data_IF_553420215941
#
_entry.id   IF_553420215941
#
_cell.length_a   1.000
_cell.length_b   1.000
_cell.length_c   1.000
_cell.angle_alpha   90.00
_cell.angle_beta   90.00
_cell.angle_gamma   90.00
#
_symmetry.space_group_name_H-M   'P 1'
#
loop_
_entity.id
_entity.type
_entity.pdbx_description
1 polymer ?
#
# COMPACT_ATOMS: atom_id res chain seq x y z
N UNK A 1 31.08 32.26 3.64
CA UNK A 1 31.76 31.98 4.18
C UNK A 1 31.18 31.70 5.87
N UNK A 2 30.16 32.90 5.92
CA UNK A 2 29.59 32.64 7.43
C UNK A 2 28.03 31.88 6.87
N UNK A 3 27.46 31.97 5.86
CA UNK A 3 25.82 30.53 5.60
C UNK A 3 26.86 29.17 5.74
N UNK A 4 27.98 29.03 4.79
CA UNK A 4 28.10 27.22 4.87
C UNK A 4 28.42 27.07 6.07
N UNK A 5 28.95 28.06 7.39
CA UNK A 5 29.14 27.80 8.85
C UNK A 5 28.08 27.50 9.44
N UNK A 6 27.14 28.35 8.97
CA UNK A 6 25.20 27.87 9.93
C UNK A 6 24.62 26.34 9.35
N UNK A 7 24.89 26.57 7.84
CA UNK A 7 24.27 25.04 7.40
C UNK A 7 24.89 24.08 8.11
N UNK A 8 25.99 24.09 8.37
CA UNK A 8 26.90 22.54 8.71
C UNK A 8 26.60 22.24 10.42
N UNK A 9 26.39 23.60 11.06
CA UNK A 9 25.61 23.22 12.47
C UNK A 9 24.38 22.63 12.74
N UNK A 10 23.65 23.12 11.32
CA UNK A 10 22.32 22.56 11.39
C UNK A 10 22.02 21.05 11.06
N UNK A 11 22.61 20.69 10.22
CA UNK A 11 22.66 19.35 9.47
C UNK A 11 23.33 18.25 10.50
N UNK A 12 23.64 18.99 12.08
CA UNK A 12 23.83 18.10 13.16
C UNK A 12 22.74 17.83 14.31
N UNK A 13 21.35 18.46 13.90
CA UNK A 13 20.41 18.33 15.04
C UNK A 13 19.48 16.59 14.41
N UNK A 14 19.77 15.81 15.44
CA UNK A 14 19.16 14.20 15.20
C UNK A 14 18.47 14.35 16.13
N UNK A 15 18.07 15.48 17.27
CA UNK A 15 16.91 14.81 18.22
C UNK A 15 16.30 16.58 18.97
N UNK A 16 15.51 16.23 19.54
CA UNK A 16 14.15 17.50 19.99
C UNK A 16 14.98 17.94 21.36
N UNK A 17 15.91 16.90 21.58
CA UNK A 17 16.48 17.49 23.49
C UNK A 17 17.94 18.41 22.76
N UNK A 18 18.82 18.25 21.63
CA UNK A 18 19.67 18.73 21.30
C UNK A 18 18.72 20.14 20.65
N UNK A 19 17.69 20.79 20.44
CA UNK A 19 16.95 21.58 19.84
C UNK A 19 16.42 22.81 21.07
N UNK A 20 16.33 21.94 23.06
CA UNK A 20 15.97 22.59 24.13
C UNK A 20 17.22 23.20 24.25
N UNK A 21 18.27 22.67 24.20
CA UNK A 21 19.85 22.93 24.62
C UNK A 21 20.46 24.58 24.20
N UNK A 22 19.62 24.67 23.07
CA UNK A 22 19.88 25.82 22.01
C UNK A 22 18.63 27.16 21.99
N UNK A 23 18.38 27.75 23.10
CA UNK A 23 17.77 28.53 22.96
C UNK A 23 17.32 29.26 22.49
N UNK A 24 18.21 29.94 21.70
CA UNK A 24 18.23 31.43 20.88
C UNK A 24 18.22 31.13 19.65
N UNK A 25 17.75 29.68 18.85
CA UNK A 25 17.89 29.61 17.32
C UNK A 25 16.28 29.25 17.03
N UNK A 26 15.15 29.86 16.60
CA UNK A 26 13.95 30.12 15.99
C UNK A 26 14.12 29.17 15.01
N UNK A 27 15.33 29.54 14.13
CA UNK A 27 15.62 29.09 12.61
C UNK A 27 15.39 27.71 12.74
N UNK A 28 16.72 27.05 13.92
CA UNK A 28 16.49 25.88 13.90
C UNK A 28 14.92 24.84 14.25
N UNK A 29 14.63 25.59 14.93
CA UNK A 29 13.38 24.81 15.40
C UNK A 29 12.21 24.81 13.80
N UNK A 30 12.27 26.10 13.22
CA UNK A 30 11.70 26.21 11.68
C UNK A 30 11.84 25.09 10.55
N UNK A 31 13.20 24.87 10.60
CA UNK A 31 14.04 23.90 10.28
C UNK A 31 13.65 22.89 9.81
N UNK A 32 14.03 21.92 11.57
CA UNK A 32 13.89 20.81 12.15
C UNK A 32 11.90 20.22 11.62
N UNK A 33 11.16 21.35 12.14
CA UNK A 33 9.78 21.38 11.85
C UNK A 33 9.52 21.08 10.24
N UNK A 34 10.22 21.56 9.13
CA UNK A 34 9.98 21.84 8.30
C UNK A 34 10.56 20.23 7.44
N UNK A 35 11.77 19.59 7.95
CA UNK A 35 12.36 18.25 7.82
C UNK A 35 11.09 17.30 8.09
N UNK A 36 10.94 17.45 9.51
CA UNK A 36 9.90 16.37 9.87
C UNK A 36 8.71 16.42 8.95
N UNK A 37 8.02 17.60 8.69
CA UNK A 37 7.05 17.83 7.83
C UNK A 37 7.24 17.11 6.98
N UNK A 38 8.19 16.97 5.85
CA UNK A 38 8.37 17.01 4.53
C UNK A 38 8.47 15.21 4.45
N UNK A 39 9.69 14.88 5.51
CA UNK A 39 9.43 13.62 5.54
C UNK A 39 8.36 12.52 5.82
N UNK A 40 7.42 13.39 6.99
CA UNK A 40 6.24 12.33 6.74
C UNK A 40 5.45 12.84 6.20
N UNK A 41 5.18 13.79 5.11
CA UNK A 41 4.08 13.96 4.14
C UNK A 41 5.25 13.41 2.72
N UNK A 42 6.59 12.72 2.92
CA UNK A 42 6.68 11.80 1.44
C UNK A 42 6.46 10.57 1.74
N UNK A 43 6.20 10.28 3.30
CA UNK A 43 5.49 9.27 3.46
C UNK A 43 4.39 8.55 3.86
N UNK A 44 3.93 9.32 3.11
CA UNK A 44 2.04 9.56 3.44
C UNK A 44 1.31 8.33 1.70
N UNK A 45 1.12 7.26 2.15
CA UNK A 45 0.57 6.63 1.35
C UNK A 45 -1.24 6.87 1.16
N UNK A 46 -1.67 7.02 0.23
CA UNK A 46 -3.14 7.52 0.31
C UNK A 46 -3.90 6.55 -1.27
N UNK A 47 -4.90 5.98 -0.49
CA UNK A 47 -5.77 5.33 -1.18
C UNK A 47 -7.16 5.53 -1.20
N UNK A 48 -7.37 5.75 -2.82
CA UNK A 48 -8.97 6.72 -3.09
C UNK A 48 -9.89 6.31 -2.74
N UNK A 49 -11.07 6.81 -2.34
CA UNK A 49 -12.22 5.72 -2.91
C UNK A 49 -12.72 5.05 -3.95
N UNK A 50 -12.38 5.26 -5.07
CA UNK A 50 -12.50 5.07 -6.32
C UNK A 50 -11.43 4.29 -6.79
N UNK A 51 -11.24 3.30 -6.23
CA UNK A 51 -10.38 2.11 -6.64
C UNK A 51 -11.06 0.92 -7.47
N UNK A 52 -10.31 0.81 -8.27
CA UNK A 52 -10.26 -0.18 -9.54
C UNK A 52 -9.28 -0.51 -10.34
N UNK A 53 -9.27 -1.56 -10.69
CA UNK A 53 -8.32 -2.44 -11.26
C UNK A 53 -8.31 -1.54 -12.65
N UNK A 54 -7.56 -1.57 -14.01
CA UNK A 54 -7.68 -1.79 -14.97
C UNK A 54 -7.76 -3.23 -15.57
N UNK A 55 -8.68 -3.62 -16.30
CA UNK A 55 -8.85 -5.25 -16.52
C UNK A 55 -8.00 -5.88 -17.28
N UNK A 56 -6.91 -4.97 -18.07
CA UNK A 56 -6.14 -5.58 -18.86
C UNK A 56 -4.86 -4.04 -18.97
N UNK A 57 -3.57 -4.70 -18.41
CA UNK A 57 -2.80 -3.53 -18.48
C UNK A 57 -2.10 -3.80 -19.67
N UNK A 58 -1.69 -3.10 -20.49
CA UNK A 58 -1.05 -4.02 -21.82
C UNK A 58 0.58 -2.87 -21.44
N UNK A 59 0.99 -2.89 -20.46
CA UNK A 59 2.52 -2.39 -20.74
C UNK A 59 3.46 -2.83 -19.87
N UNK A 60 4.74 -2.70 -21.06
CA UNK A 60 5.90 -2.83 -20.26
C UNK A 60 6.40 -2.36 -19.26
N UNK A 61 5.91 -1.96 -18.28
CA UNK A 61 5.97 -0.86 -17.36
C UNK A 61 5.89 -2.15 -16.39
N UNK A 62 7.04 -2.27 -15.65
CA UNK A 62 6.99 -2.52 -13.89
C UNK A 62 7.29 -1.66 -13.60
N UNK A 63 6.12 -1.77 -12.59
CA UNK A 63 5.30 -1.13 -10.96
C UNK A 63 6.08 -1.74 -9.91
N UNK A 64 6.59 -1.48 -9.12
CA UNK A 64 7.34 -1.76 -7.95
C UNK A 64 6.20 -1.56 -6.62
N UNK A 65 5.07 -0.86 -7.35
CA UNK A 65 3.89 -0.22 -5.78
C UNK A 65 2.93 0.03 -6.55
N UNK A 66 2.19 -0.35 -6.08
CA UNK A 66 0.76 -0.30 -6.47
C UNK A 66 0.37 1.25 -6.40
N UNK A 67 -0.24 2.21 -7.67
CA UNK A 67 -0.82 3.43 -7.33
C UNK A 67 -2.30 3.55 -6.71
N UNK A 68 -2.51 4.60 -6.64
CA UNK A 68 -3.26 5.24 -5.24
C UNK A 68 -4.70 4.62 -5.91
N UNK A 69 -4.94 3.92 -6.99
CA UNK A 69 -6.26 3.74 -7.58
C UNK A 69 -6.37 2.56 -7.70
N UNK A 70 -4.89 1.69 -7.27
CA UNK A 70 -4.64 0.34 -7.20
C UNK A 70 -5.03 0.30 -9.56
N UNK A 71 -4.89 0.56 -10.04
CA UNK A 71 -5.22 0.17 -11.47
C UNK A 71 -3.90 -0.49 -12.23
N UNK A 72 -3.01 -0.27 -11.82
CA UNK A 72 -1.92 -1.27 -12.08
C UNK A 72 -1.56 -2.67 -11.18
N UNK A 73 -2.71 -3.40 -10.49
CA UNK A 73 -2.41 -3.86 -9.76
C UNK A 73 -2.37 -5.76 -10.84
N UNK A 74 -2.86 -5.55 -11.93
CA UNK A 74 -2.33 -6.81 -12.79
C UNK A 74 -0.82 -6.81 -12.98
N UNK A 75 -0.42 -5.64 -12.92
CA UNK A 75 1.71 -5.93 -13.17
C UNK A 75 1.75 -6.55 -11.65
N UNK A 76 1.18 -5.70 -10.60
CA UNK A 76 1.82 -6.34 -9.46
C UNK A 76 1.74 -7.32 -8.98
N UNK A 77 0.29 -7.82 -8.94
CA UNK A 77 0.12 -9.64 -9.69
C UNK A 77 0.89 -10.12 -10.14
N UNK A 78 1.29 -9.92 -11.31
CA UNK A 78 1.61 -10.58 -12.65
C UNK A 78 3.38 -10.76 -11.57
N UNK A 79 4.30 -9.78 -11.52
CA UNK A 79 5.50 -10.05 -10.74
C UNK A 79 5.08 -11.45 -9.49
N UNK A 80 4.01 -10.65 -8.11
CA UNK A 80 4.16 -11.60 -7.53
C UNK A 80 3.91 -13.22 -7.56
N UNK A 81 2.99 -13.60 -8.91
CA UNK A 81 2.79 -14.98 -9.24
C UNK A 81 4.40 -15.40 -10.20
N UNK A 82 5.06 -14.56 -10.92
CA UNK A 82 5.96 -15.01 -11.43
C UNK A 82 7.32 -14.96 -10.89
N UNK A 83 7.78 -13.85 -10.42
CA UNK A 83 9.48 -13.25 -9.73
C UNK A 83 9.04 -13.50 -8.26
N UNK A 84 8.26 -12.98 -7.15
CA UNK A 84 8.11 -13.24 -5.99
C UNK A 84 7.14 -13.57 -5.29
N UNK A 85 7.00 -15.01 -5.66
CA UNK A 85 6.11 -16.27 -5.20
C UNK A 85 5.27 -16.21 -3.73
N UNK A 86 6.40 -15.81 -3.12
CA UNK A 86 6.33 -15.95 -1.35
C UNK A 86 5.40 -14.39 -1.21
N UNK A 87 5.24 -13.04 -1.97
CA UNK A 87 4.29 -12.34 -1.69
C UNK A 87 3.11 -12.75 -2.47
N UNK A 88 2.93 -13.18 -3.37
CA UNK A 88 1.86 -14.52 -4.17
C UNK A 88 0.86 -15.21 -2.81
N UNK A 89 2.26 -15.98 -2.09
CA UNK A 89 1.31 -16.71 -1.36
C UNK A 89 0.63 -16.24 0.09
N UNK A 90 1.76 -15.10 0.33
CA UNK A 90 0.68 -14.61 1.30
C UNK A 90 -0.51 -13.29 1.32
N UNK A 91 -0.68 -12.77 -0.38
CA UNK A 91 -1.77 -12.22 -0.47
C UNK A 91 -2.75 -13.05 -0.83
N UNK A 92 -2.62 -14.57 -1.22
CA UNK A 92 -3.16 -15.81 -1.05
C UNK A 92 -4.14 -16.15 0.15
N UNK A 93 -2.91 -16.23 1.15
CA UNK A 93 -3.28 -16.14 2.52
C UNK A 93 -4.07 -15.52 3.01
N UNK A 94 -4.31 -14.31 2.82
CA UNK A 94 -4.87 -12.66 3.22
C UNK A 94 -5.89 -12.55 2.88
N UNK A 95 -6.64 -13.44 1.48
CA UNK A 95 -8.09 -13.39 0.71
C UNK A 95 -8.35 -14.43 1.19
N UNK A 96 -8.00 -15.86 1.67
CA UNK A 96 -8.46 -17.13 2.08
C UNK A 96 -9.25 -16.48 3.12
N UNK A 97 -8.52 -15.86 4.30
CA UNK A 97 -9.24 -15.22 5.42
C UNK A 97 -10.47 -14.53 5.51
N UNK A 98 -10.96 -14.15 4.30
CA UNK A 98 -11.76 -13.10 3.72
C UNK A 98 -12.86 -13.77 2.75
N UNK A 99 -12.45 -14.55 2.10
CA UNK A 99 -13.57 -15.70 0.85
C UNK A 99 -12.71 -16.87 1.19
N UNK A 100 -13.23 -17.63 1.61
CA UNK A 100 -12.58 -19.12 1.84
C UNK A 100 -12.67 -19.96 0.81
N UNK A 101 -13.50 -19.05 -0.60
CA UNK A 101 -14.22 -20.45 -1.20
C UNK A 101 -13.08 -19.99 -2.67
N UNK A 102 -12.33 -18.91 -2.73
CA UNK A 102 -11.23 -18.51 -3.40
C UNK A 102 -9.88 -19.65 -2.94
N UNK A 103 -9.68 -20.54 -4.33
CA UNK A 103 -8.83 -21.53 -3.89
C UNK A 103 -7.26 -20.77 -4.50
N UNK A 104 -7.70 -20.15 -5.55
CA UNK A 104 -6.11 -19.48 -6.15
C UNK A 104 -6.51 -18.26 -6.74
N UNK A 105 -5.71 -17.40 -6.54
CA UNK A 105 -5.60 -16.09 -7.14
C UNK A 105 -4.21 -16.36 -7.99
N UNK A 106 -4.45 -15.48 -9.59
CA UNK A 106 -3.13 -15.60 -10.13
C UNK A 106 -3.28 -14.45 -11.71
N UNK A 107 -2.74 -14.66 -12.66
CA UNK A 107 -2.87 -13.94 -13.68
C UNK A 107 -2.27 -14.78 -14.74
N UNK A 108 -2.86 -14.48 -15.99
CA UNK A 108 -2.24 -14.97 -17.33
C UNK A 108 -1.76 -14.25 -18.08
N UNK A 109 -1.17 -14.40 -19.23
CA UNK A 109 -0.38 -13.70 -20.57
C UNK A 109 -1.16 -14.31 -21.56
N UNK A 110 -1.30 -12.86 -22.20
CA UNK A 110 -2.55 -12.99 -23.64
C UNK A 110 -1.16 -12.35 -24.65
N UNK A 111 -1.03 -12.66 -25.17
CA UNK A 111 0.21 -11.95 -25.96
C UNK A 111 1.20 -11.01 -24.56
N UNK A 112 0.94 -9.46 -24.88
CA UNK A 112 1.35 -8.16 -24.05
C UNK A 112 0.87 -8.10 -22.41
N UNK A 113 -0.26 -8.62 -22.85
CA UNK A 113 -1.13 -8.51 -22.01
C UNK A 113 -1.73 -9.11 -20.57
N UNK A 114 -1.39 -8.60 -19.20
CA UNK A 114 -1.22 -9.49 -18.25
C UNK A 114 -3.17 -9.21 -17.79
N UNK A 115 -3.57 -10.60 -17.67
CA UNK A 115 -5.69 -11.01 -17.20
C UNK A 115 -5.23 -11.47 -15.85
N UNK A 116 -5.49 -10.79 -15.02
CA UNK A 116 -5.64 -11.19 -12.85
C UNK A 116 -7.06 -12.15 -13.32
N UNK A 117 -7.21 -13.33 -12.40
CA UNK A 117 -8.25 -14.10 -12.12
C UNK A 117 -7.89 -14.77 -10.63
N UNK A 118 -9.13 -15.25 -10.21
CA UNK A 118 -9.80 -16.03 -9.29
C UNK A 118 -9.94 -17.12 -9.72
N UNK A 119 -9.63 -18.49 -8.75
CA UNK A 119 -10.45 -19.70 -9.21
C UNK A 119 -11.11 -20.19 -7.88
N UNK A 120 -12.42 -20.55 -8.13
CA UNK A 120 -13.20 -20.91 -6.51
C UNK A 120 -12.76 -22.58 -6.54
N UNK A 121 -13.43 -22.97 -5.61
CA UNK A 121 -13.95 -24.43 -4.91
C UNK A 121 -14.10 -25.15 -5.98
N UNK A 122 -15.28 -24.64 -7.09
CA UNK A 122 -15.96 -25.61 -8.13
C UNK A 122 -15.23 -25.22 -9.47
N UNK A 123 -13.66 -24.88 -9.68
CA UNK A 123 -12.95 -24.72 -10.56
C UNK A 123 -13.33 -23.46 -11.32
N UNK A 124 -14.28 -22.93 -11.05
CA UNK A 124 -14.85 -21.50 -11.88
C UNK A 124 -13.92 -20.34 -11.77
N UNK A 125 -13.59 -20.21 -12.94
CA UNK A 125 -12.49 -19.53 -12.84
C UNK A 125 -13.25 -17.47 -13.24
N UNK A 126 -12.85 -17.08 -12.61
CA UNK A 126 -13.38 -15.40 -12.74
C UNK A 126 -12.14 -14.63 -13.34
N UNK A 127 -12.07 -13.95 -14.07
CA UNK A 127 -11.24 -12.40 -14.73
C UNK A 127 -11.84 -11.47 -13.85
N UNK A 128 -11.18 -10.14 -13.79
CA UNK A 128 -11.03 -9.45 -12.50
C UNK A 128 -12.90 -8.28 -13.11
N UNK A 129 -12.90 -8.83 -14.73
CA UNK A 129 -14.31 -7.86 -14.88
C UNK A 129 -15.34 -8.66 -14.24
N UNK A 130 -14.99 -9.63 -14.31
CA UNK A 130 -16.35 -10.80 -13.28
C UNK A 130 -16.64 -11.55 -12.17
N UNK A 131 -15.25 -10.52 -11.04
CA UNK A 131 -15.74 -10.52 -9.54
C UNK A 131 -16.36 -9.61 -9.21
N UNK A 132 -16.73 -9.50 -8.07
CA UNK A 132 -17.60 -8.79 -7.14
C UNK A 132 -16.54 -7.64 -7.25
N UNK A 133 -17.51 -6.39 -6.97
CA UNK A 133 -16.38 -4.74 -6.43
C UNK A 133 -15.68 -5.43 -5.09
N UNK A 134 -16.12 -5.83 -4.09
CA UNK A 134 -15.77 -6.25 -2.70
C UNK A 134 -14.51 -6.64 -3.03
N UNK A 135 -14.28 -7.60 -3.69
CA UNK A 135 -13.46 -8.51 -3.96
C UNK A 135 -11.78 -7.50 -4.38
N UNK A 136 -12.56 -6.46 -5.34
CA UNK A 136 -11.47 -5.61 -6.03
C UNK A 136 -10.97 -4.57 -4.89
N UNK A 137 -11.73 -4.01 -3.86
CA UNK A 137 -11.38 -3.33 -3.23
C UNK A 137 -10.31 -4.28 -2.28
N UNK A 138 -11.02 -5.31 -1.40
CA UNK A 138 -9.96 -5.87 -0.75
C UNK A 138 -8.83 -6.06 -1.52
N UNK A 139 -8.40 -6.29 -2.05
CA UNK A 139 -7.58 -7.02 -2.57
C UNK A 139 -6.21 -6.04 -2.90
N UNK A 140 -7.14 -4.88 -3.40
CA UNK A 140 -6.17 -3.73 -3.72
C UNK A 140 -5.23 -3.03 -2.41
N UNK A 141 -6.41 -2.80 -0.83
CA UNK A 141 -6.17 -2.93 0.22
C UNK A 141 -4.62 -3.64 0.71
N UNK A 142 -5.43 -5.06 0.46
CA UNK A 142 -4.22 -6.09 0.70
C UNK A 142 -2.94 -5.85 0.20
N UNK A 143 -2.64 -5.46 -1.03
CA UNK A 143 -1.29 -5.24 -1.72
C UNK A 143 -0.61 -4.11 -0.91
N UNK A 144 -1.41 -3.12 -0.61
CA UNK A 144 -1.35 -1.69 0.34
C UNK A 144 -0.41 -2.20 1.39
N UNK A 145 -1.08 -3.09 2.17
CA UNK A 145 -0.52 -3.15 3.14
C UNK A 145 0.50 -4.05 3.29
N UNK A 146 0.67 -5.25 2.14
CA UNK A 146 1.90 -6.18 2.18
C UNK A 146 3.11 -4.98 1.24
N UNK A 147 2.86 -3.95 0.97
CA UNK A 147 4.00 -3.00 0.55
C UNK A 147 4.38 -1.88 1.45
N UNK A 148 3.50 -1.89 2.71
CA UNK A 148 3.71 -1.12 3.56
C UNK A 148 5.12 -0.98 4.06
N UNK A 149 6.13 0.37 3.92
CA UNK A 149 7.22 0.61 4.14
C UNK A 149 7.23 0.73 5.81
N UNK A 150 8.33 0.54 6.64
CA UNK A 150 8.17 1.45 8.10
C UNK A 150 8.30 2.84 7.71
N UNK A 151 7.73 3.66 8.99
CA UNK A 151 7.25 5.16 9.06
C UNK A 151 6.51 5.74 7.54
N UNK A 152 5.59 4.84 7.46
CA UNK A 152 4.60 5.04 5.84
C UNK A 152 3.08 5.13 6.89
N UNK A 153 2.53 6.19 6.91
CA UNK A 153 1.71 6.55 7.33
C UNK A 153 0.18 6.06 5.73
N UNK A 154 -0.34 5.27 6.33
CA UNK A 154 -1.24 5.01 5.46
C UNK A 154 -2.98 5.42 5.60
N UNK A 155 -3.47 6.48 4.49
CA UNK A 155 -4.73 6.76 4.16
C UNK A 155 -5.44 5.72 3.47
N UNK A 156 -6.96 5.59 4.02
CA UNK A 156 -7.72 4.50 3.16
C UNK A 156 -8.97 5.53 3.33
N UNK A 157 -9.77 5.71 1.91
CA UNK A 157 -10.99 6.76 2.16
C UNK A 157 -11.75 5.56 1.74
N UNK A 158 -13.17 5.74 2.64
CA UNK A 158 -14.18 4.74 2.33
C UNK A 158 -13.66 2.83 2.32
N UNK A 159 -12.88 2.48 3.25
CA UNK A 159 -12.14 1.05 3.27
C UNK A 159 -13.48 -0.18 3.23
N UNK A 160 -14.61 0.44 3.56
CA UNK A 160 -16.62 -0.20 3.33
C UNK A 160 -16.40 -0.09 2.15
N UNK A 161 -16.73 0.48 0.89
CA UNK A 161 -17.28 0.45 0.06
C UNK A 161 -17.53 -0.64 -0.26
N UNK A 162 -18.53 -0.92 -0.98
CA UNK A 162 -18.58 -2.48 -1.51
C UNK A 162 -18.43 -3.58 -0.94
N UNK A 163 -18.36 -3.60 0.51
CA UNK A 163 -17.66 -5.01 1.32
C UNK A 163 -18.66 -5.02 1.98
N UNK A 164 -18.90 -6.61 2.56
CA UNK A 164 -20.38 -6.74 3.32
C UNK A 164 -19.86 -6.37 4.57
N UNK A 165 -20.51 -6.23 5.36
CA UNK A 165 -19.88 -6.00 7.12
C UNK A 165 -19.60 -6.95 7.83
N UNK A 166 -19.36 -8.36 7.59
CA UNK A 166 -18.69 -9.22 8.18
C UNK A 166 -17.49 -9.39 7.30
N UNK A 167 -17.25 -9.07 5.95
CA UNK A 167 -16.00 -8.55 5.84
C UNK A 167 -15.04 -7.37 6.11
N UNK A 168 -15.55 -6.48 6.19
CA UNK A 168 -15.20 -5.33 6.82
C UNK A 168 -14.57 -5.50 8.40
N UNK A 169 -15.19 -6.64 8.81
CA UNK A 169 -14.88 -6.39 10.08
C UNK A 169 -13.67 -7.53 9.87
N UNK A 170 -13.65 -8.66 9.33
CA UNK A 170 -12.24 -9.89 9.01
C UNK A 170 -11.21 -8.60 8.37
N UNK A 171 -11.67 -7.35 7.49
CA UNK A 171 -10.43 -6.56 6.98
C UNK A 171 -9.79 -5.89 7.70
N UNK A 172 -10.73 -5.29 9.08
CA UNK A 172 -10.32 -4.61 10.18
C UNK A 172 -9.45 -5.30 11.27
N UNK A 173 -9.25 -6.50 11.29
CA UNK A 173 -8.90 -7.81 12.65
C UNK A 173 -7.52 -7.87 11.36
N UNK A 174 -7.69 -7.64 9.92
CA UNK A 174 -6.14 -8.04 8.87
C UNK A 174 -5.14 -6.76 9.54
N UNK A 175 -6.28 -5.52 8.95
CA UNK A 175 -5.10 -3.74 9.10
C UNK A 175 -4.62 -4.05 10.81
N UNK A 176 -5.14 -4.55 11.77
CA UNK A 176 -5.12 -4.26 12.81
C UNK A 176 -3.45 -5.08 13.33
N UNK A 177 -3.87 -6.06 12.88
CA UNK A 177 -2.50 -6.87 12.90
C UNK A 177 -1.26 -6.51 12.15
N UNK A 178 -1.11 -5.89 11.01
CA UNK A 178 -0.32 -5.34 10.09
C UNK A 178 0.18 -3.93 10.32
N UNK A 179 -0.73 -3.24 11.26
CA UNK A 179 -0.01 -2.11 11.73
C UNK A 179 0.51 -2.64 13.01
N UNK A 180 1.79 -2.52 13.34
CA UNK A 180 2.36 -2.60 14.45
C UNK A 180 1.73 -1.54 15.26
N UNK A 181 1.07 -2.05 16.19
CA UNK A 181 0.53 -1.11 17.24
C UNK A 181 1.37 0.38 17.14
N UNK A 182 0.64 1.28 16.45
CA UNK A 182 0.82 2.99 16.54
C UNK A 182 -0.16 3.42 15.55
N UNK A 183 -1.40 3.91 15.42
CA UNK A 183 -2.49 4.86 15.15
C UNK A 183 -3.54 4.97 15.25
N UNK A 184 -4.31 4.89 16.29
CA UNK A 184 -5.71 5.24 15.84
C UNK A 184 -5.60 7.15 15.94
#
# INVERSE_FOLDING_TARGET
>A
DNLEAQTFQISQIDSVDDIRSNSNNKANLIYFFWREFFEFYENIWYVSEFRNFDASTDRDIEHEKIDGKGANFPVILTDFCNNIPKNRDFLQFLLNKLYPDVNYLWTNLSGKTKIPFIQEFNDMKRTFDNVGKGIHQILIILTYLMQLEENTTLFIEEPELYIHPELQKKLLEIIRKFLPLHQI
#
